data_IF_542049617829
#
_entry.id   IF_542049617829
#
_cell.length_a   1.000
_cell.length_b   1.000
_cell.length_c   1.000
_cell.angle_alpha   90.00
_cell.angle_beta   90.00
_cell.angle_gamma   90.00
#
_symmetry.space_group_name_H-M   'P 1'
#
loop_
_entity.id
_entity.type
_entity.pdbx_description
1 polymer ?
#
# COMPACT_ATOMS: atom_id res chain seq x y z
N UNK A 1 8.27 19.89 10.59
CA UNK A 1 8.34 18.88 9.80
C UNK A 1 8.68 19.67 8.08
N UNK A 2 10.08 19.14 7.48
CA UNK A 2 9.83 19.27 6.04
C UNK A 2 8.95 17.81 5.23
N UNK A 3 8.02 18.37 4.94
CA UNK A 3 7.34 17.68 4.24
C UNK A 3 8.21 16.69 2.73
N UNK A 4 8.28 15.45 2.96
CA UNK A 4 9.06 15.00 1.98
C UNK A 4 8.46 15.05 0.53
N UNK A 5 8.36 15.68 0.06
CA UNK A 5 7.51 16.06 -1.55
C UNK A 5 8.07 15.01 -2.33
N UNK A 6 8.97 14.56 -2.33
CA UNK A 6 9.36 13.55 -3.11
C UNK A 6 9.02 12.05 -3.01
N UNK A 7 8.68 11.87 -1.89
CA UNK A 7 7.87 10.60 -1.77
C UNK A 7 6.69 10.47 -2.17
N UNK A 8 5.99 11.77 -1.88
CA UNK A 8 4.17 12.45 -2.06
C UNK A 8 4.30 12.29 -3.63
N UNK A 9 5.70 12.57 -4.51
CA UNK A 9 5.51 12.75 -6.29
C UNK A 9 4.85 11.30 -6.57
N UNK A 10 6.27 10.75 -5.75
CA UNK A 10 6.09 9.04 -6.23
C UNK A 10 4.63 8.42 -5.83
N UNK A 11 4.29 8.38 -4.42
CA UNK A 11 3.12 7.86 -4.37
C UNK A 11 2.20 8.21 -5.41
N UNK A 12 2.23 9.74 -5.72
CA UNK A 12 1.29 10.13 -6.46
C UNK A 12 1.11 9.35 -8.56
N UNK A 13 2.42 9.35 -8.51
CA UNK A 13 2.62 8.54 -9.94
C UNK A 13 2.35 6.98 -10.06
N UNK A 14 2.58 6.63 -8.48
CA UNK A 14 1.83 5.46 -8.36
C UNK A 14 0.29 5.05 -8.78
N UNK A 15 -0.28 5.78 -7.59
CA UNK A 15 -1.42 6.16 -8.18
C UNK A 15 -2.18 6.25 -9.94
N UNK A 16 -1.59 6.95 -10.31
CA UNK A 16 -1.74 6.94 -11.93
C UNK A 16 -1.52 5.89 -12.36
N UNK A 17 -0.39 5.44 -12.09
CA UNK A 17 0.04 4.00 -12.91
C UNK A 17 -0.90 2.94 -12.30
N UNK A 18 -1.66 2.98 -11.62
CA UNK A 18 -2.59 1.90 -11.01
C UNK A 18 -3.88 2.44 -11.69
N UNK A 19 -4.50 3.83 -11.51
CA UNK A 19 -5.56 3.99 -12.74
C UNK A 19 -4.89 3.49 -13.97
N UNK A 20 -4.39 3.69 -14.10
CA UNK A 20 -3.77 3.17 -15.88
C UNK A 20 -3.75 1.83 -16.16
N UNK A 21 -3.49 1.35 -15.07
CA UNK A 21 -3.88 0.00 -15.58
C UNK A 21 -5.14 -0.95 -15.49
N UNK A 22 -6.13 0.25 -15.21
CA UNK A 22 -7.53 -0.30 -15.16
C UNK A 22 -7.94 -0.25 -16.65
N UNK A 23 -7.62 0.93 -17.96
CA UNK A 23 -7.48 0.60 -19.08
C UNK A 23 -7.03 -0.21 -20.25
N UNK A 24 -5.67 -0.57 -19.66
CA UNK A 24 -4.93 -1.38 -20.62
C UNK A 24 -5.16 -3.24 -20.58
N UNK A 25 -5.68 -3.29 -18.54
CA UNK A 25 -6.03 -4.80 -19.01
C UNK A 25 -7.34 -5.00 -17.58
N UNK A 26 -8.10 -4.09 -17.54
CA UNK A 26 -9.93 -4.35 -17.18
C UNK A 26 -9.82 -6.18 -16.51
N UNK A 27 -9.67 -6.86 -17.15
CA UNK A 27 -10.17 -8.19 -16.70
C UNK A 27 -9.94 -8.91 -15.70
N UNK A 28 -8.39 -8.27 -15.83
CA UNK A 28 -6.86 -9.48 -15.13
C UNK A 28 -7.04 -8.76 -13.65
N UNK A 29 -6.74 -9.84 -12.41
CA UNK A 29 -6.56 -9.18 -11.04
C UNK A 29 -7.51 -7.46 -10.90
N UNK A 30 -8.55 -7.49 -10.94
CA UNK A 30 -9.89 -6.36 -10.84
C UNK A 30 -9.53 -5.73 -9.83
N UNK A 31 -9.92 -7.16 -8.72
CA UNK A 31 -10.13 -6.53 -7.28
C UNK A 31 -8.81 -6.09 -6.22
N UNK A 32 -8.05 -7.29 -6.67
CA UNK A 32 -6.48 -6.97 -6.11
C UNK A 32 -6.25 -5.36 -6.79
N UNK A 33 -6.41 -4.70 -7.84
CA UNK A 33 -6.13 -3.27 -8.55
C UNK A 33 -7.34 -2.64 -7.14
N UNK A 34 -8.09 -2.70 -7.23
CA UNK A 34 -9.16 -1.83 -6.40
C UNK A 34 -8.14 -2.15 -4.81
N UNK A 35 -8.18 -2.88 -4.30
CA UNK A 35 -7.66 -3.02 -2.98
C UNK A 35 -6.75 -2.37 -2.93
N UNK A 36 -5.35 -2.20 -4.02
CA UNK A 36 -3.99 -1.80 -4.25
C UNK A 36 -4.18 -0.32 -4.54
N UNK A 37 -5.20 0.21 -4.92
CA UNK A 37 -5.51 1.39 -5.40
C UNK A 37 -5.97 2.28 -3.64
N UNK A 38 -6.78 1.56 -2.73
CA UNK A 38 -7.33 2.06 -1.52
C UNK A 38 -6.56 2.36 -0.68
N UNK A 39 -5.34 1.31 -0.56
CA UNK A 39 -4.27 1.03 0.13
C UNK A 39 -3.04 2.47 -0.24
N UNK A 40 -2.85 2.59 -1.29
CA UNK A 40 -2.32 3.63 -1.80
C UNK A 40 -2.89 4.78 -1.68
N UNK A 41 -3.85 5.26 -1.40
CA UNK A 41 -4.71 6.25 -1.39
C UNK A 41 -4.60 6.66 0.37
N UNK A 42 -4.72 5.23 1.21
CA UNK A 42 -4.60 5.62 2.56
C UNK A 42 -3.41 5.81 3.03
N UNK A 43 -2.12 5.45 2.43
CA UNK A 43 -0.86 5.18 2.55
C UNK A 43 -0.35 7.00 2.28
N UNK A 44 -0.80 7.41 1.22
CA UNK A 44 -0.48 8.65 1.00
C UNK A 44 -1.39 9.57 2.27
N UNK A 45 -2.44 9.40 2.88
CA UNK A 45 -3.30 10.24 3.88
C UNK A 45 -2.19 10.43 5.00
N UNK A 46 -1.44 8.87 5.24
CA UNK A 46 -0.83 8.64 6.40
C UNK A 46 0.21 9.70 6.07
N UNK A 47 1.09 9.24 4.75
CA UNK A 47 2.78 10.49 4.72
C UNK A 47 2.14 11.76 4.69
N UNK A 48 0.98 11.96 4.06
CA UNK A 48 0.74 13.48 4.41
C UNK A 48 0.47 14.13 6.08
N UNK A 49 0.12 13.48 6.56
CA UNK A 49 -0.47 13.23 8.13
C UNK A 49 0.30 12.73 9.40
N UNK A 50 2.02 12.64 9.09
CA UNK A 50 2.65 11.90 9.34
C UNK A 50 2.48 12.06 10.74
N UNK A 51 2.57 13.47 11.35
CA UNK A 51 2.26 13.87 12.59
C UNK A 51 1.16 13.35 13.53
N UNK A 52 0.15 13.41 13.07
CA UNK A 52 -0.98 12.28 13.67
C UNK A 52 -0.48 10.46 13.59
N UNK A 53 -0.20 10.46 12.54
CA UNK A 53 -0.14 8.93 12.64
C UNK A 53 1.38 8.57 13.62
N UNK A 54 2.53 9.47 13.68
CA UNK A 54 3.70 9.31 14.69
C UNK A 54 2.82 9.61 16.35
N UNK A 55 2.31 10.01 16.49
CA UNK A 55 1.47 9.76 18.21
C UNK A 55 0.60 8.45 17.98
N UNK A 56 0.06 7.92 17.23
CA UNK A 56 -0.93 6.57 17.21
C UNK A 56 -0.38 5.60 16.20
N UNK A 57 0.83 5.18 16.79
CA UNK A 57 1.59 3.93 16.42
C UNK A 57 0.44 2.61 16.01
N UNK A 58 -0.08 2.09 16.58
CA UNK A 58 -0.85 1.22 17.00
C UNK A 58 -2.14 1.15 15.70
N UNK A 59 -2.51 2.73 15.33
CA UNK A 59 -3.54 2.57 14.33
C UNK A 59 -2.47 2.06 13.01
N UNK A 60 -1.43 2.79 12.88
CA UNK A 60 -0.29 2.45 11.59
C UNK A 60 -0.35 0.84 11.46
N UNK A 61 -0.06 0.36 12.47
CA UNK A 61 0.64 -0.89 12.44
C UNK A 61 -0.94 -1.92 11.68
N UNK A 62 -2.01 -1.39 12.80
CA UNK A 62 -3.18 -2.24 12.38
C UNK A 62 -3.72 -2.24 11.42
N UNK A 63 -3.52 -0.70 10.22
CA UNK A 63 -4.01 -0.29 8.76
C UNK A 63 -3.29 -1.44 8.22
N UNK A 64 -1.62 -1.36 8.41
CA UNK A 64 -0.76 -2.28 7.52
C UNK A 64 -0.95 -3.75 7.50
N UNK A 65 -1.83 -4.43 8.69
CA UNK A 65 -1.86 -5.69 8.93
C UNK A 65 -2.76 -5.96 7.99
N UNK A 66 -4.04 -5.12 8.77
CA UNK A 66 -5.62 -5.28 7.66
C UNK A 66 -5.25 -4.87 6.47
N UNK A 67 -4.26 -3.92 5.81
CA UNK A 67 -3.71 -3.79 4.43
C UNK A 67 -3.43 -5.02 3.40
N UNK A 68 -2.10 -5.34 4.08
CA UNK A 68 -1.98 -6.82 3.56
C UNK A 68 -2.62 -8.28 3.59
N UNK A 69 -3.65 -8.37 4.59
CA UNK A 69 -4.63 -9.93 4.27
C UNK A 69 -6.01 -9.21 3.65
N UNK A 70 -6.23 -8.16 3.44
CA UNK A 70 -7.29 -7.99 2.40
C UNK A 70 -6.82 -7.94 1.22
N UNK A 71 -5.82 -7.69 0.62
CA UNK A 71 -4.98 -7.79 -0.78
C UNK A 71 -4.28 -8.83 -0.80
N UNK A 72 -4.10 -10.10 -0.11
CA UNK A 72 -3.81 -11.34 -0.51
C UNK A 72 -5.45 -12.01 -0.05
N UNK A 73 -6.49 -11.65 0.57
CA UNK A 73 -7.44 -12.16 -0.15
C UNK A 73 -8.24 -11.81 -1.33
N UNK A 74 -7.82 -10.65 -1.84
CA UNK A 74 -8.38 -10.26 -3.18
C UNK A 74 -7.07 -10.90 -4.49
N UNK A 75 -6.20 -11.35 -3.94
CA UNK A 75 -5.28 -12.04 -5.17
C UNK A 75 -6.03 -13.51 -4.74
N UNK A 76 -5.93 -13.79 -3.89
CA UNK A 76 -7.06 -15.35 -4.02
C UNK A 76 -8.21 -15.61 -4.90
N UNK A 77 -9.30 -14.01 -4.53
CA UNK A 77 -10.24 -14.29 -5.03
C UNK A 77 -10.20 -14.02 -6.78
N UNK A 78 -9.17 -12.93 -7.16
CA UNK A 78 -9.28 -13.11 -8.48
C UNK A 78 -8.55 -14.08 -9.11
N UNK A 79 -7.58 -14.94 -8.69
CA UNK A 79 -6.49 -15.74 -9.01
C UNK A 79 -7.73 -17.15 -8.93
N UNK A 80 -8.49 -17.27 -8.17
CA UNK A 80 -9.31 -18.56 -7.95
C UNK A 80 -10.68 -18.32 -8.88
N UNK A 81 -11.01 -16.77 -9.73
CA UNK A 81 -12.25 -17.00 -10.24
C UNK A 81 -11.88 -16.54 -11.77
N UNK A 82 -10.90 -16.15 -12.24
CA UNK A 82 -10.07 -16.34 -13.21
C UNK A 82 -9.43 -18.27 -13.41
N UNK A 83 -9.95 -18.81 -14.69
CA UNK A 83 -9.60 -20.39 -14.31
C UNK A 83 -8.36 -20.39 -14.93
N UNK A 84 -7.61 -19.43 -15.15
CA UNK A 84 -5.94 -19.71 -15.17
C UNK A 84 -5.80 -20.04 -13.63
N UNK A 85 -4.87 -21.83 -13.55
CA UNK A 85 -4.49 -21.99 -12.51
C UNK A 85 -3.17 -20.59 -11.66
N UNK A 86 -3.36 -20.98 -10.36
CA UNK A 86 -2.84 -20.26 -9.07
C UNK A 86 -1.50 -19.76 -9.69
N UNK A 87 -1.11 -18.27 -9.93
CA UNK A 87 -0.09 -17.91 -10.35
C UNK A 87 0.88 -16.93 -8.95
N UNK A 88 1.95 -17.88 -9.06
CA UNK A 88 2.85 -17.77 -7.42
C UNK A 88 2.98 -16.01 -7.63
N UNK A 89 3.13 -15.68 -8.78
CA UNK A 89 3.87 -13.99 -9.29
C UNK A 89 3.08 -12.68 -8.77
N UNK A 90 1.38 -13.12 -9.12
CA UNK A 90 0.32 -12.25 -8.28
C UNK A 90 0.97 -11.46 -6.47
N UNK A 91 1.43 -12.48 -5.97
CA UNK A 91 1.78 -12.47 -4.41
C UNK A 91 2.69 -11.20 -4.62
N UNK A 92 3.64 -11.12 -5.47
CA UNK A 92 4.84 -9.87 -5.36
C UNK A 92 4.39 -8.92 -4.32
N UNK A 93 3.29 -8.22 -5.36
CA UNK A 93 2.85 -7.11 -4.73
C UNK A 93 2.54 -7.31 -3.47
N UNK A 94 2.36 -8.16 -2.43
CA UNK A 94 2.64 -8.13 -1.10
C UNK A 94 3.73 -8.12 -0.79
N UNK A 95 4.70 -8.52 -1.34
CA UNK A 95 6.36 -7.80 -0.66
C UNK A 95 6.77 -6.84 -1.21
N UNK A 96 6.13 -5.62 -1.93
CA UNK A 96 5.95 -4.47 -2.38
C UNK A 96 5.49 -3.43 -1.65
N UNK A 97 3.92 -3.89 -0.89
CA UNK A 97 3.55 -3.40 0.47
C UNK A 97 3.90 -3.73 1.36
N UNK A 98 4.75 -4.24 2.03
CA UNK A 98 5.47 -4.59 2.96
C UNK A 98 6.75 -3.82 3.10
N UNK A 99 7.38 -3.83 2.08
CA UNK A 99 8.53 -2.59 1.71
C UNK A 99 8.01 -1.90 2.18
N UNK A 100 7.23 -1.18 1.58
CA UNK A 100 6.10 0.54 1.95
C UNK A 100 6.05 0.66 3.07
N UNK A 101 5.34 -0.08 3.84
CA UNK A 101 4.74 -0.42 5.27
C UNK A 101 6.26 -0.07 6.36
N UNK A 102 7.17 -0.94 6.17
CA UNK A 102 8.32 -0.80 6.82
C UNK A 102 9.32 0.94 6.47
N UNK A 103 9.12 0.84 5.35
CA UNK A 103 9.41 2.16 5.56
C UNK A 103 9.16 3.22 5.90
N UNK A 104 7.75 3.23 5.47
CA UNK A 104 7.18 4.35 6.10
C UNK A 104 6.95 3.74 8.20
N UNK A 105 7.06 2.98 8.62
CA UNK A 105 6.79 2.33 10.39
C UNK A 105 8.76 3.10 10.65
N UNK A 106 9.77 2.72 9.72
CA UNK A 106 10.90 3.29 10.63
C UNK A 106 10.85 4.86 10.35
N UNK A 107 9.97 5.41 9.60
CA UNK A 107 9.82 6.68 9.75
C UNK A 107 8.95 7.36 10.61
N UNK A 108 8.29 7.29 10.67
CA UNK A 108 7.45 7.18 11.64
C UNK A 108 8.36 6.97 13.38
N UNK A 109 8.74 5.68 13.42
CA UNK A 109 9.82 5.44 14.65
C UNK A 109 10.38 5.90 15.14
N UNK A 110 11.81 5.91 14.27
CA UNK A 110 12.90 6.42 14.25
C UNK A 110 12.97 8.11 14.18
N UNK A 111 12.07 8.69 14.13
CA UNK A 111 11.97 10.31 14.45
C UNK A 111 11.40 10.73 15.34
N UNK A 112 11.01 9.49 16.12
CA UNK A 112 10.15 10.10 17.56
C UNK A 112 11.95 9.47 18.63
N UNK A 113 12.30 8.95 18.35
CA UNK A 113 13.48 8.72 19.12
C UNK A 113 14.91 9.54 19.22
N UNK A 114 14.85 10.47 18.34
CA UNK A 114 15.93 11.75 18.27
C UNK A 114 14.95 12.87 19.05
N UNK A 115 13.73 12.74 19.72
CA UNK A 115 13.10 13.53 20.52
C UNK A 115 12.65 13.05 21.53
N UNK A 116 13.87 12.50 22.08
CA UNK A 116 14.07 12.29 23.43
C UNK A 116 15.13 12.29 24.30
#
# INVERSE_FOLDING_TARGET
MKKNISTIIVILALIGFLVATFFLQYEVLFLTRIASLIFTIVYLVIEVKQEYFSTRKPLFILFGVISILAIAVCIILDETSATDGFNARSFMLLVFIFIFLVISYNHLYNKNDAAK
#
